data_IF_499974663053
#
_entry.id   IF_499974663053
#
_cell.length_a   1.000
_cell.length_b   1.000
_cell.length_c   1.000
_cell.angle_alpha   90.00
_cell.angle_beta   90.00
_cell.angle_gamma   90.00
#
_symmetry.space_group_name_H-M   'P 1'
#
loop_
_entity.id
_entity.type
_entity.pdbx_description
1 polymer ?
#
# COMPACT_ATOMS: atom_id res chain seq x y z
N UNK A 1 8.69 1.52 -14.48
CA UNK A 1 8.33 2.96 -15.30
C UNK A 1 8.80 2.20 -16.88
N UNK A 2 7.91 2.44 -17.65
CA UNK A 2 7.92 2.41 -18.90
C UNK A 2 7.92 3.59 -19.60
N UNK A 3 8.64 4.05 -20.76
CA UNK A 3 8.97 5.75 -21.29
C UNK A 3 8.06 5.18 -22.20
N UNK A 4 7.19 5.77 -23.07
CA UNK A 4 6.19 5.68 -24.32
C UNK A 4 7.11 7.14 -24.77
N UNK A 5 7.47 6.94 -26.13
CA UNK A 5 7.28 8.04 -27.17
C UNK A 5 6.14 7.84 -27.95
N UNK A 6 5.50 8.85 -28.14
CA UNK A 6 4.51 9.20 -28.90
C UNK A 6 3.74 9.24 -29.97
N UNK A 7 5.71 10.04 -30.49
CA UNK A 7 5.55 10.24 -31.63
C UNK A 7 5.68 8.89 -32.41
N UNK A 8 6.08 7.98 -32.47
CA UNK A 8 6.51 6.58 -32.26
C UNK A 8 5.27 6.21 -33.27
N UNK A 9 5.46 5.50 -34.06
CA UNK A 9 4.43 4.34 -34.42
C UNK A 9 4.17 3.30 -34.21
N UNK A 10 4.61 2.84 -33.02
CA UNK A 10 4.44 1.36 -32.04
C UNK A 10 3.24 1.32 -31.19
N UNK A 11 2.59 -0.01 -32.10
CA UNK A 11 1.62 -0.03 -31.00
C UNK A 11 2.16 -0.30 -29.35
N UNK A 12 2.50 0.62 -28.54
CA UNK A 12 2.70 0.14 -27.35
C UNK A 12 0.92 0.29 -26.33
N UNK A 13 1.00 -0.57 -25.84
CA UNK A 13 -0.55 -0.73 -24.70
C UNK A 13 -0.22 0.83 -24.26
N UNK A 14 0.29 1.36 -23.96
CA UNK A 14 0.69 2.72 -22.89
C UNK A 14 -0.06 3.78 -23.60
N UNK A 15 -0.28 3.64 -25.31
CA UNK A 15 -1.11 4.87 -25.91
C UNK A 15 -2.41 5.12 -25.77
N UNK A 16 -3.02 3.72 -25.13
CA UNK A 16 -4.56 3.65 -24.80
C UNK A 16 -4.86 4.43 -23.84
N UNK A 17 -4.10 4.96 -22.78
CA UNK A 17 -4.25 5.85 -21.64
C UNK A 17 -3.92 7.49 -22.38
N UNK A 18 -3.61 7.99 -23.52
CA UNK A 18 -3.96 8.82 -23.68
C UNK A 18 -5.36 9.45 -24.33
N UNK A 19 -6.20 8.61 -24.89
CA UNK A 19 -7.55 8.75 -25.03
C UNK A 19 -8.08 7.99 -23.75
N UNK A 20 -8.04 7.51 -22.68
CA UNK A 20 -8.99 7.00 -21.70
C UNK A 20 -8.81 8.21 -20.78
N UNK A 21 -7.45 9.00 -20.37
CA UNK A 21 -7.19 10.11 -19.91
C UNK A 21 -7.32 11.98 -20.51
N UNK A 22 -7.76 11.44 -21.91
CA UNK A 22 -8.14 12.92 -22.77
C UNK A 22 -6.69 13.79 -22.63
N UNK A 23 -5.34 12.73 -22.46
CA UNK A 23 -4.02 13.86 -22.60
C UNK A 23 -3.62 14.71 -23.58
N UNK A 24 -3.88 15.47 -24.01
CA UNK A 24 -3.58 17.01 -24.55
C UNK A 24 -1.85 17.64 -24.29
N UNK A 25 -1.41 17.82 -23.03
CA UNK A 25 -0.31 17.99 -22.66
C UNK A 25 0.76 17.10 -22.37
N UNK A 26 2.30 17.21 -23.11
CA UNK A 26 3.33 16.46 -22.96
C UNK A 26 4.31 16.97 -22.26
N UNK A 27 5.50 15.93 -21.51
CA UNK A 27 4.60 15.18 -20.69
C UNK A 27 4.02 14.35 -19.80
N UNK A 28 3.46 13.58 -19.86
CA UNK A 28 2.45 12.99 -18.67
C UNK A 28 2.40 11.81 -17.98
N UNK A 29 2.06 11.71 -17.05
CA UNK A 29 2.49 10.34 -16.28
C UNK A 29 1.16 10.09 -15.75
N UNK A 30 1.16 8.53 -15.75
CA UNK A 30 -0.34 7.37 -15.63
C UNK A 30 0.17 6.31 -14.89
N UNK A 31 -0.56 6.50 -13.78
CA UNK A 31 -0.63 5.10 -12.51
C UNK A 31 -1.35 4.60 -13.52
N UNK A 32 -0.81 2.95 -13.41
CA UNK A 32 -1.95 1.52 -13.85
C UNK A 32 -2.16 0.88 -12.46
N UNK A 33 -3.06 0.51 -12.01
CA UNK A 33 -3.02 -0.77 -11.25
C UNK A 33 -2.80 -1.47 -12.31
N UNK A 34 -2.65 -2.96 -11.15
CA UNK A 34 -2.91 -4.43 -12.23
C UNK A 34 -4.29 -5.22 -12.44
N UNK A 35 -4.86 -4.59 -12.34
CA UNK A 35 -6.40 -4.60 -12.76
C UNK A 35 -6.91 -3.97 -13.61
N UNK A 36 -5.45 -3.03 -14.88
CA UNK A 36 -5.86 -1.82 -15.55
C UNK A 36 -6.63 -0.28 -15.03
N UNK A 37 -7.56 -0.62 -14.14
CA UNK A 37 -7.53 1.20 -13.40
C UNK A 37 -6.59 2.13 -14.05
N UNK A 38 -6.65 3.26 -14.31
CA UNK A 38 -5.67 4.32 -14.00
C UNK A 38 -5.81 5.64 -13.70
N UNK A 39 -4.70 6.72 -12.98
CA UNK A 39 -5.12 7.94 -12.88
C UNK A 39 -3.67 8.34 -13.62
N UNK A 40 -4.39 9.65 -14.13
CA UNK A 40 -3.52 10.74 -14.74
C UNK A 40 -2.68 11.60 -13.27
N UNK A 41 -1.51 11.21 -13.04
CA UNK A 41 -0.88 12.02 -12.24
C UNK A 41 -0.32 13.18 -12.70
N UNK A 42 -0.28 14.49 -11.91
CA UNK A 42 -0.05 16.00 -11.84
C UNK A 42 1.73 15.70 -12.19
N UNK A 43 1.98 16.04 -13.55
CA UNK A 43 3.32 16.65 -14.30
C UNK A 43 3.74 18.05 -13.62
N UNK A 44 4.16 18.03 -12.35
CA UNK A 44 5.02 19.15 -12.18
C UNK A 44 6.66 18.88 -12.43
N UNK A 45 7.13 20.21 -13.62
CA UNK A 45 7.54 21.38 -13.49
C UNK A 45 8.55 21.51 -14.72
N UNK A 46 8.03 23.20 -14.73
CA UNK A 46 8.94 23.57 -15.93
C UNK A 46 10.50 23.91 -15.66
N UNK A 47 11.63 23.23 -16.18
CA UNK A 47 12.63 23.67 -15.78
C UNK A 47 13.29 22.20 -15.32
N UNK A 48 12.97 21.55 -14.98
CA UNK A 48 14.00 20.04 -14.67
C UNK A 48 14.24 19.01 -15.55
N UNK A 49 15.44 18.39 -15.17
CA UNK A 49 15.60 17.14 -16.22
C UNK A 49 14.31 16.12 -16.02
N UNK A 50 14.14 15.25 -16.83
CA UNK A 50 13.44 14.43 -16.92
C UNK A 50 13.77 13.00 -15.65
N UNK A 51 14.77 13.06 -15.72
CA UNK A 51 15.23 12.21 -14.33
C UNK A 51 14.71 12.18 -12.26
N UNK A 52 14.94 13.94 -12.63
CA UNK A 52 14.48 14.74 -11.35
C UNK A 52 13.01 14.55 -11.19
N UNK A 53 12.58 14.77 -12.11
CA UNK A 53 10.76 14.88 -12.42
C UNK A 53 10.68 13.71 -12.24
N UNK A 54 11.02 12.21 -12.92
CA UNK A 54 10.51 11.48 -12.53
C UNK A 54 10.75 10.81 -10.85
N UNK A 55 11.83 11.38 -10.37
CA UNK A 55 11.88 11.03 -9.03
C UNK A 55 11.23 11.56 -8.32
N UNK A 56 10.88 12.80 -8.32
CA UNK A 56 9.80 13.66 -7.56
C UNK A 56 8.07 13.06 -7.30
N UNK A 57 8.10 13.10 -8.98
CA UNK A 57 6.67 11.67 -8.91
C UNK A 57 6.65 10.74 -7.92
N UNK A 58 7.54 9.83 -8.44
CA UNK A 58 7.44 8.42 -7.33
C UNK A 58 7.85 8.73 -6.22
N UNK A 59 8.58 9.93 -5.22
CA UNK A 59 8.18 9.93 -4.24
C UNK A 59 7.03 10.89 -3.92
N UNK A 60 6.39 11.86 -4.59
CA UNK A 60 5.18 12.16 -4.19
C UNK A 60 3.71 10.96 -4.68
N UNK A 61 4.45 9.73 -5.14
CA UNK A 61 3.26 8.97 -5.18
C UNK A 61 3.23 7.80 -4.44
N UNK A 62 4.82 7.90 -3.60
CA UNK A 62 5.10 7.13 -2.34
C UNK A 62 4.94 7.58 -0.84
N UNK A 63 4.57 9.02 -0.85
CA UNK A 63 4.92 9.93 0.31
C UNK A 63 3.51 10.89 0.43
N UNK A 64 3.07 11.05 1.80
CA UNK A 64 2.19 12.08 1.94
C UNK A 64 2.47 11.94 3.59
N UNK A 65 2.09 13.36 4.23
CA UNK A 65 2.19 13.79 5.67
C UNK A 65 0.98 12.43 6.10
N UNK A 66 -0.24 12.19 5.83
CA UNK A 66 -1.06 10.99 6.32
C UNK A 66 -0.24 9.75 6.50
N UNK A 67 0.12 9.44 5.18
CA UNK A 67 1.00 8.30 4.93
C UNK A 67 1.74 7.61 6.18
N UNK A 68 2.51 8.65 6.12
CA UNK A 68 3.70 9.18 7.45
C UNK A 68 3.38 9.03 8.66
N UNK A 69 1.93 9.10 8.56
CA UNK A 69 1.23 8.98 10.50
C UNK A 69 1.00 7.69 10.33
N UNK A 70 0.33 7.50 8.71
CA UNK A 70 -0.33 6.08 9.26
C UNK A 70 0.72 4.66 9.33
N UNK A 71 1.73 4.96 8.89
CA UNK A 71 2.72 3.83 8.91
C UNK A 71 3.64 3.99 10.70
N UNK A 72 4.12 5.16 11.10
CA UNK A 72 4.25 5.42 12.65
C UNK A 72 2.66 4.35 13.38
N UNK A 73 1.78 4.65 12.86
CA UNK A 73 0.80 3.93 13.75
C UNK A 73 0.71 2.61 13.70
N UNK A 74 0.86 2.15 12.35
CA UNK A 74 0.49 0.55 11.89
C UNK A 74 2.24 -0.14 12.77
N UNK A 75 3.16 1.03 13.06
CA UNK A 75 4.26 0.11 13.48
C UNK A 75 4.07 -0.08 14.86
N UNK A 76 3.36 0.78 15.71
CA UNK A 76 3.01 1.28 16.92
C UNK A 76 2.04 0.41 17.68
N UNK A 77 0.63 -0.13 16.77
CA UNK A 77 -0.18 -0.06 17.22
C UNK A 77 -0.49 -1.48 16.51
N UNK A 78 -1.47 -2.50 17.15
CA UNK A 78 -2.20 -3.99 16.52
C UNK A 78 -2.35 -3.86 15.15
N UNK A 79 -2.98 -3.02 14.47
CA UNK A 79 -3.07 -2.33 13.27
C UNK A 79 -4.01 -1.05 13.57
N UNK A 80 -4.78 -0.28 11.93
CA UNK A 80 -4.89 0.73 11.78
C UNK A 80 -6.51 0.79 11.29
N UNK A 81 -7.60 0.70 11.99
CA UNK A 81 -9.00 0.95 11.39
C UNK A 81 -9.17 2.65 10.59
N UNK A 82 -8.78 2.37 8.69
CA UNK A 82 -8.77 3.82 8.13
C UNK A 82 -10.31 3.82 8.09
N UNK A 83 -10.80 5.52 7.83
CA UNK A 83 -12.27 5.72 7.71
C UNK A 83 -11.71 6.84 6.60
N UNK A 84 -12.64 6.57 5.49
CA UNK A 84 -12.43 7.36 4.55
C UNK A 84 -14.15 8.22 4.79
N UNK A 85 -14.22 9.60 4.77
CA UNK A 85 -15.26 10.34 5.05
C UNK A 85 -16.12 10.23 3.65
N UNK A 86 -17.37 9.27 3.90
CA UNK A 86 -18.47 9.92 2.35
C UNK A 86 -18.90 11.63 2.73
N UNK A 87 -20.00 11.62 1.69
CA UNK A 87 -20.95 13.03 1.40
C UNK A 87 -22.10 12.75 2.50
N UNK A 88 -22.17 11.55 3.30
CA UNK A 88 -23.20 11.65 4.38
C UNK A 88 -22.74 11.52 6.01
N UNK A 89 -22.23 12.79 6.50
CA UNK A 89 -21.86 12.93 7.89
C UNK A 89 -22.69 11.85 8.95
N UNK A 90 -23.83 11.57 8.85
CA UNK A 90 -24.90 11.03 9.92
C UNK A 90 -24.35 9.32 9.41
N UNK A 91 -23.91 8.57 8.43
CA UNK A 91 -23.33 7.62 8.30
C UNK A 91 -21.71 7.61 8.49
N UNK A 92 -21.01 8.57 8.32
CA UNK A 92 -20.09 8.71 8.84
C UNK A 92 -19.98 8.69 10.58
N UNK A 93 -20.53 9.40 11.02
CA UNK A 93 -21.07 9.13 12.73
C UNK A 93 -21.35 8.07 13.28
N UNK A 94 -21.95 7.01 12.66
CA UNK A 94 -22.37 5.97 12.70
C UNK A 94 -20.98 4.77 12.81
N UNK A 95 -20.72 4.88 11.56
CA UNK A 95 -18.98 4.72 11.18
C UNK A 95 -18.01 4.58 12.38
N UNK A 96 -18.24 5.80 12.46
CA UNK A 96 -16.69 5.85 13.23
C UNK A 96 -17.49 5.50 15.06
N UNK A 97 -18.98 5.20 15.25
CA UNK A 97 -19.17 4.84 16.33
C UNK A 97 -18.81 2.86 16.13
N UNK A 98 -19.21 2.45 15.41
CA UNK A 98 -19.04 0.74 14.85
C UNK A 98 -17.45 0.63 15.15
N UNK A 99 -16.83 1.53 14.91
CA UNK A 99 -14.95 0.84 15.02
C UNK A 99 -14.94 1.36 16.46
N UNK A 100 -14.56 2.58 16.69
CA UNK A 100 -14.63 3.02 18.61
C UNK A 100 -15.33 1.69 19.51
N UNK A 101 -16.54 0.66 19.23
CA UNK A 101 -17.19 -0.23 19.81
C UNK A 101 -16.28 -1.75 19.48
N UNK A 102 -15.80 -1.62 17.82
CA UNK A 102 -14.86 -2.64 17.67
C UNK A 102 -13.53 -3.00 18.27
N UNK A 103 -12.49 -1.82 18.33
CA UNK A 103 -11.69 -1.68 19.11
C UNK A 103 -11.43 -1.90 20.54
N UNK A 104 -12.91 -1.40 21.06
CA UNK A 104 -13.01 -1.27 22.92
C UNK A 104 -13.53 -3.30 22.65
N UNK A 105 -13.88 -3.87 21.93
CA UNK A 105 -13.87 -5.23 21.79
C UNK A 105 -12.30 -5.91 22.01
N UNK A 106 -11.98 -5.36 20.60
CA UNK A 106 -10.59 -6.53 20.71
C UNK A 106 -9.80 -6.10 21.78
N UNK A 107 -9.60 -5.11 22.36
CA UNK A 107 -8.80 -4.58 23.31
C UNK A 107 -8.99 -5.46 24.75
N UNK A 108 -10.37 -5.52 24.95
CA UNK A 108 -10.70 -6.55 26.09
C UNK A 108 -9.41 -8.09 25.42
N UNK A 109 -9.58 -8.30 24.31
CA UNK A 109 -9.35 -9.89 24.13
C UNK A 109 -7.78 -9.93 23.59
N UNK A 110 -6.81 -8.50 24.09
CA UNK A 110 -5.16 -8.60 23.32
C UNK A 110 -4.40 -9.13 23.94
N UNK A 111 -4.65 -9.50 25.48
CA UNK A 111 -3.79 -10.17 26.45
C UNK A 111 -3.71 -11.31 25.62
N UNK A 112 -4.98 -12.15 25.43
CA UNK A 112 -4.94 -13.70 24.56
C UNK A 112 -4.57 -13.50 23.07
N UNK A 113 -4.17 -12.71 22.72
CA UNK A 113 -3.49 -12.71 21.20
C UNK A 113 -2.23 -13.30 21.53
N UNK A 114 -1.61 -14.29 20.11
CA UNK A 114 -0.35 -14.95 20.05
C UNK A 114 0.46 -14.12 19.66
N UNK A 115 0.32 -12.66 19.08
CA UNK A 115 1.75 -11.92 18.69
C UNK A 115 1.60 -11.20 19.81
N UNK A 116 2.73 -10.30 20.48
CA UNK A 116 2.59 -9.50 21.72
C UNK A 116 2.37 -8.16 20.99
N UNK A 117 1.63 -7.95 21.63
CA UNK A 117 1.08 -6.24 20.97
C UNK A 117 0.43 -5.61 21.94
N UNK A 118 1.50 -4.45 22.06
CA UNK A 118 1.09 -3.65 23.13
C UNK A 118 0.10 -2.53 23.06
N UNK A 119 -0.03 -2.56 22.12
CA UNK A 119 -1.12 -0.96 21.89
C UNK A 119 -2.69 -1.71 21.08
N UNK A 120 -3.96 -1.41 21.18
CA UNK A 120 -4.85 -1.63 20.85
C UNK A 120 -5.28 -1.09 19.01
N UNK A 121 -5.61 -1.60 18.33
CA UNK A 121 -5.77 -0.44 16.88
C UNK A 121 -6.24 0.30 16.93
N UNK A 122 -5.85 1.80 16.09
CA UNK A 122 -6.05 2.89 16.22
C UNK A 122 -7.22 3.08 15.32
N UNK A 123 -7.93 4.60 15.80
CA UNK A 123 -8.80 4.51 14.60
C UNK A 123 -7.62 6.18 13.45
N UNK A 124 -7.96 5.91 12.24
CA UNK A 124 -7.42 7.16 11.35
C UNK A 124 -8.74 7.27 10.56
N UNK A 125 -8.49 8.97 10.19
CA UNK A 125 -9.61 9.05 9.15
C UNK A 125 -8.85 9.87 8.32
N UNK A 126 -9.36 9.74 6.75
CA UNK A 126 -9.34 10.85 5.93
C UNK A 126 -10.49 11.55 5.86
N UNK A 127 -10.19 12.74 5.77
CA UNK A 127 -11.61 13.63 6.19
C UNK A 127 -12.03 14.14 4.59
N UNK A 128 -12.90 14.61 3.85
CA UNK A 128 -13.71 14.64 2.88
C UNK A 128 -12.79 15.85 2.36
N UNK A 129 -12.34 16.41 2.58
CA UNK A 129 -11.47 17.37 2.47
C UNK A 129 -10.24 17.76 1.58
N UNK A 130 -9.38 16.11 2.19
CA UNK A 130 -8.18 15.23 1.95
C UNK A 130 -8.23 14.17 1.00
N UNK A 131 -9.23 13.91 0.54
CA UNK A 131 -9.23 13.09 -0.35
C UNK A 131 -8.88 13.29 -1.49
N UNK A 132 -8.61 14.38 -1.91
CA UNK A 132 -7.67 14.64 -3.26
C UNK A 132 -6.36 14.62 -2.86
N UNK A 133 -5.85 14.95 -1.62
CA UNK A 133 -4.57 15.66 -1.13
C UNK A 133 -4.01 13.39 -1.27
N UNK A 134 -4.75 12.55 -1.01
CA UNK A 134 -4.64 11.29 -0.71
C UNK A 134 -5.20 10.17 -2.17
N UNK A 135 -5.47 10.54 -3.10
CA UNK A 135 -5.96 9.94 -4.38
C UNK A 135 -5.10 8.69 -4.55
N UNK A 136 -4.09 8.94 -4.46
CA UNK A 136 -3.25 7.09 -4.83
C UNK A 136 -2.94 6.49 -3.46
N UNK A 137 -3.68 6.82 -2.40
CA UNK A 137 -3.92 5.76 -1.26
C UNK A 137 -5.18 5.10 -1.43
N UNK A 138 -6.48 5.88 -1.86
CA UNK A 138 -7.83 5.81 -2.53
C UNK A 138 -7.85 5.21 -3.48
N UNK A 139 -7.00 5.10 -4.33
CA UNK A 139 -6.68 4.35 -5.55
C UNK A 139 -6.30 2.96 -5.29
N UNK A 140 -5.13 2.72 -4.30
CA UNK A 140 -5.01 1.35 -3.92
C UNK A 140 -5.86 0.49 -2.88
N UNK A 141 -7.12 1.61 -2.31
CA UNK A 141 -8.35 0.51 -2.08
C UNK A 141 -9.40 0.33 -2.83
N UNK A 142 -9.08 0.59 -4.01
CA UNK A 142 -10.31 0.75 -4.83
C UNK A 142 -11.30 1.87 -4.85
N UNK A 143 -11.01 2.75 -4.08
CA UNK A 143 -12.21 4.09 -4.24
C UNK A 143 -11.50 4.91 -5.43
N UNK A 144 -12.33 5.28 -6.36
CA UNK A 144 -12.40 6.43 -7.33
C UNK A 144 -13.53 7.30 -7.22
N UNK A 145 -13.65 7.72 -8.54
CA UNK A 145 -14.68 9.28 -8.94
C UNK A 145 -15.84 8.29 -8.42
N UNK A 146 -15.95 7.21 -8.88
CA UNK A 146 -17.48 6.41 -8.94
C UNK A 146 -18.05 6.47 -7.57
N UNK A 147 -17.15 5.99 -6.29
CA UNK A 147 -17.65 5.77 -5.12
C UNK A 147 -16.90 6.47 -4.11
N UNK A 148 -16.35 7.17 -4.34
CA UNK A 148 -15.56 8.50 -3.54
C UNK A 148 -16.51 8.94 -2.76
N UNK A 149 -17.99 9.26 -2.81
CA UNK A 149 -19.19 9.47 -1.97
C UNK A 149 -19.38 8.92 -0.87
N UNK A 150 -19.24 7.57 -1.13
CA UNK A 150 -19.84 6.72 0.16
C UNK A 150 -18.68 6.61 1.30
N UNK A 151 -19.20 6.70 2.40
CA UNK A 151 -17.97 6.28 3.78
C UNK A 151 -17.71 5.02 3.24
N UNK A 152 -15.93 4.91 3.85
CA UNK A 152 -15.50 3.37 3.83
C UNK A 152 -15.06 3.32 4.75
N UNK A 153 -14.34 2.06 4.74
CA UNK A 153 -13.61 1.44 6.24
C UNK A 153 -12.45 0.55 5.62
N UNK A 154 -11.18 0.64 5.31
CA UNK A 154 -10.12 -0.85 5.50
C UNK A 154 -9.91 -0.72 6.61
N UNK A 155 -9.34 -2.00 7.05
CA UNK A 155 -8.52 -2.73 8.07
C UNK A 155 -6.89 -2.89 7.56
N UNK A 156 -5.71 -2.04 8.41
CA UNK A 156 -4.63 -1.84 7.36
C UNK A 156 -3.71 -2.82 8.70
N UNK A 157 -3.00 -3.04 8.70
CA UNK A 157 -1.68 -4.31 9.44
C UNK A 157 -0.72 -4.42 9.15
N UNK A 158 0.66 -4.65 10.04
CA UNK A 158 2.10 -4.75 9.74
C UNK A 158 2.43 -3.66 8.53
N UNK A 159 2.93 -4.17 7.76
CA UNK A 159 3.63 -3.45 6.38
C UNK A 159 2.28 -2.22 5.71
N UNK A 160 1.18 -2.38 5.86
CA UNK A 160 0.10 -1.82 5.22
C UNK A 160 -0.54 -2.63 4.45
N UNK A 161 -0.59 -3.86 4.80
CA UNK A 161 -1.43 -4.80 4.42
C UNK A 161 -2.78 -4.59 4.76
N UNK A 162 -3.59 -5.12 3.54
CA UNK A 162 -5.54 -4.80 3.49
C UNK A 162 -5.78 -6.10 4.41
N UNK A 163 -6.38 -5.81 5.33
CA UNK A 163 -6.76 -7.36 6.51
C UNK A 163 -8.48 -7.26 5.66
N UNK A 164 -8.58 -8.07 4.42
CA UNK A 164 -9.71 -8.53 3.67
C UNK A 164 -10.62 -7.19 3.08
N UNK A 165 -11.66 -7.24 2.66
CA UNK A 165 -12.16 -5.97 1.57
C UNK A 165 -12.58 -5.14 2.51
N UNK A 166 -12.35 -3.69 1.33
CA UNK A 166 -12.88 -2.51 1.77
C UNK A 166 -14.47 -2.46 1.90
N UNK A 167 -14.54 -1.73 3.67
CA UNK A 167 -16.26 -2.19 3.68
C UNK A 167 -16.60 -1.08 2.83
N UNK A 168 -17.98 -1.06 3.11
CA UNK A 168 -19.08 0.39 2.61
C UNK A 168 -20.36 0.31 2.43
N UNK A 169 -21.10 1.39 3.22
CA UNK A 169 -22.53 1.27 3.06
C UNK A 169 -23.11 0.09 4.39
N UNK A 170 -23.81 -0.89 4.15
CA UNK A 170 -24.64 -1.48 5.40
C UNK A 170 -23.41 -2.42 5.55
N UNK A 171 -22.10 -2.73 4.87
CA UNK A 171 -21.69 -3.73 5.90
C UNK A 171 -20.09 -3.24 6.57
N UNK A 172 -20.32 -1.93 6.68
CA UNK A 172 -19.68 -1.00 8.03
C UNK A 172 -20.61 -1.55 9.06
N UNK A 173 -20.09 -2.65 10.25
CA UNK A 173 -20.71 -2.67 11.30
C UNK A 173 -19.94 -3.49 12.21
N UNK A 174 -20.10 -3.24 13.56
CA UNK A 174 -19.01 -3.46 14.27
C UNK A 174 -18.78 -4.93 14.55
N UNK A 175 -19.63 -6.00 14.24
CA UNK A 175 -19.36 -7.43 13.80
C UNK A 175 -18.39 -7.56 13.19
N UNK A 176 -18.10 -6.99 12.02
CA UNK A 176 -17.51 -7.24 10.79
C UNK A 176 -16.05 -6.49 10.97
N UNK A 177 -16.20 -5.58 11.40
CA UNK A 177 -14.80 -4.64 11.93
C UNK A 177 -14.05 -5.67 13.13
N UNK A 178 -14.67 -5.89 14.04
CA UNK A 178 -14.10 -6.77 14.98
C UNK A 178 -13.46 -8.46 14.69
N UNK A 179 -14.40 -8.96 13.26
CA UNK A 179 -13.93 -10.07 12.72
C UNK A 179 -12.64 -9.75 12.14
N UNK A 180 -12.76 -8.71 11.03
CA UNK A 180 -11.37 -8.44 10.35
C UNK A 180 -10.33 -8.11 11.22
N UNK A 181 -10.57 -7.53 12.54
CA UNK A 181 -9.34 -7.62 13.31
C UNK A 181 -9.33 -8.79 13.85
N UNK A 182 -9.93 -9.45 14.31
CA UNK A 182 -9.06 -10.94 15.02
C UNK A 182 -8.47 -11.88 14.08
N UNK A 183 -8.88 -11.73 12.98
CA UNK A 183 -7.80 -12.31 11.71
C UNK A 183 -6.40 -11.69 11.64
N UNK A 184 -6.13 -11.04 12.17
CA UNK A 184 -4.58 -9.99 12.29
C UNK A 184 -3.90 -10.40 13.18
N UNK A 185 -4.64 -11.18 14.06
CA UNK A 185 -3.63 -11.57 15.08
C UNK A 185 -3.43 -12.82 15.70
N UNK A 186 -4.60 -13.74 14.88
CA UNK A 186 -4.28 -15.07 14.45
C UNK A 186 -2.87 -15.57 13.90
N UNK A 187 -2.50 -16.80 15.06
CA UNK A 187 -1.05 -17.24 14.53
C UNK A 187 -1.02 -18.36 13.69
N UNK A 188 -2.13 -18.69 13.08
CA UNK A 188 -2.09 -19.92 12.45
C UNK A 188 -1.39 -19.42 10.86
N UNK A 189 -0.11 -19.66 10.15
CA UNK A 189 0.59 -19.71 9.10
C UNK A 189 -0.24 -21.18 8.84
N UNK A 190 -0.87 -21.88 9.24
CA UNK A 190 -1.36 -23.18 9.23
C UNK A 190 -2.61 -23.19 8.46
N UNK A 191 -2.97 -23.25 7.24
CA UNK A 191 -4.44 -23.16 6.78
C UNK A 191 -4.93 -21.83 6.68
N UNK A 192 -4.32 -20.71 6.97
CA UNK A 192 -4.63 -19.32 5.86
C UNK A 192 -4.22 -19.49 4.15
N UNK A 193 -5.31 -19.06 3.51
CA UNK A 193 -5.20 -18.52 2.15
C UNK A 193 -3.56 -17.82 1.76
N UNK A 194 -2.50 -18.13 1.29
CA UNK A 194 -1.58 -17.37 1.05
C UNK A 194 -1.94 -16.11 0.39
N UNK A 195 -2.89 -15.98 -0.34
CA UNK A 195 -3.21 -14.55 -0.77
C UNK A 195 -3.70 -13.52 0.07
N UNK A 196 -3.70 -13.85 1.77
CA UNK A 196 -3.83 -13.07 2.37
C UNK A 196 -2.09 -12.94 3.28
N UNK A 197 -1.88 -13.58 3.18
CA UNK A 197 -0.09 -13.37 3.73
C UNK A 197 0.96 -12.55 2.31
N UNK A 198 0.37 -12.87 1.26
CA UNK A 198 0.53 -11.65 -0.11
C UNK A 198 -0.55 -10.71 -0.47
N UNK A 199 -1.44 -10.00 0.65
CA UNK A 199 -2.65 -9.14 0.49
C UNK A 199 -2.25 -7.99 0.02
N UNK A 200 -3.32 -7.83 -0.40
CA UNK A 200 -3.20 -6.53 -1.14
C UNK A 200 -2.13 -5.04 -0.55
N UNK A 201 -1.05 -4.46 -1.09
CA UNK A 201 -0.67 -3.41 -0.27
C UNK A 201 -0.90 -2.42 -0.82
N UNK A 202 -1.12 -1.30 0.30
CA UNK A 202 -1.29 0.37 0.01
C UNK A 202 0.37 0.73 -0.30
N UNK A 203 -0.12 1.96 -1.09
CA UNK A 203 1.78 2.38 -1.66
C UNK A 203 2.20 2.84 -0.41
N UNK A 204 2.69 2.57 0.11
CA UNK A 204 3.55 3.27 1.09
C UNK A 204 5.22 3.53 1.56
N UNK A 205 5.78 4.32 1.50
CA UNK A 205 7.62 4.21 1.59
C UNK A 205 7.63 3.58 3.19
N UNK A 206 8.55 2.43 2.97
CA UNK A 206 9.33 2.43 3.86
C UNK A 206 10.92 2.43 4.29
N UNK A 207 11.21 3.31 4.72
CA UNK A 207 13.00 4.04 4.79
C UNK A 207 13.54 3.47 6.22
N UNK A 208 14.80 3.35 6.14
CA UNK A 208 15.39 2.73 6.85
C UNK A 208 14.78 3.22 8.58
N UNK A 209 14.46 4.89 8.45
CA UNK A 209 13.60 4.96 9.91
C UNK A 209 12.65 4.00 10.40
N UNK A 210 12.05 4.01 9.63
CA UNK A 210 11.04 2.88 9.81
C UNK A 210 10.86 1.45 10.08
N UNK A 211 12.57 1.19 9.36
CA UNK A 211 12.94 -0.37 10.04
C UNK A 211 13.69 -0.13 10.97
N UNK A 212 14.23 1.10 11.52
CA UNK A 212 14.61 1.16 12.70
C UNK A 212 13.47 1.24 14.00
N UNK A 213 12.73 1.43 13.92
CA UNK A 213 11.54 1.91 14.70
C UNK A 213 11.05 0.10 14.81
N UNK A 214 10.64 -0.29 13.75
CA UNK A 214 10.07 -1.80 13.84
C UNK A 214 11.27 -2.57 14.55
N UNK A 215 12.51 -2.58 14.22
CA UNK A 215 13.38 -3.71 15.24
C UNK A 215 13.40 -2.99 16.18
N UNK A 216 13.37 -1.99 17.05
CA UNK A 216 12.93 -1.56 18.78
C UNK A 216 11.94 -1.73 19.45
N UNK A 217 11.00 -1.76 18.51
CA UNK A 217 9.33 -2.13 19.03
C UNK A 217 9.57 -3.90 18.58
N UNK A 218 9.76 -4.50 17.97
CA UNK A 218 9.95 -5.81 18.04
C UNK A 218 11.15 -7.03 18.84
N UNK A 219 12.30 -5.97 18.83
CA UNK A 219 13.73 -6.51 19.40
C UNK A 219 14.08 -7.40 18.34
N UNK A 220 14.16 -7.41 17.42
CA UNK A 220 14.36 -8.31 16.59
C UNK A 220 14.38 -7.74 15.10
N UNK A 221 15.68 -8.04 14.12
CA UNK A 221 15.43 -7.54 12.91
C UNK A 221 14.72 -8.84 11.58
N UNK A 222 14.05 -8.88 11.47
CA UNK A 222 12.86 -9.30 9.92
C UNK A 222 14.05 -9.24 8.45
N UNK A 223 14.36 -8.12 8.55
CA UNK A 223 14.95 -8.20 7.48
C UNK A 223 16.80 -8.64 7.23
N UNK A 224 17.39 -9.05 8.32
CA UNK A 224 18.28 -9.94 8.51
C UNK A 224 18.45 -10.75 7.30
N UNK A 225 19.19 -10.96 6.47
CA UNK A 225 19.51 -12.08 5.28
C UNK A 225 19.39 -13.47 6.17
N UNK A 226 19.88 -13.82 7.34
CA UNK A 226 20.03 -15.06 7.88
C UNK A 226 18.23 -15.19 8.00
N UNK A 227 17.61 -14.65 8.71
CA UNK A 227 16.77 -14.68 8.90
C UNK A 227 15.15 -14.67 7.76
N UNK A 228 16.05 -14.00 6.71
CA UNK A 228 15.08 -13.78 5.15
C UNK A 228 15.10 -15.76 4.70
N UNK A 229 16.74 -15.92 5.06
CA UNK A 229 16.65 -17.51 4.55
C UNK A 229 16.04 -18.50 5.25
N UNK A 230 16.03 -18.20 6.33
CA UNK A 230 15.20 -19.14 7.22
C UNK A 230 13.72 -19.08 7.11
N UNK A 231 13.36 -17.97 6.85
CA UNK A 231 11.83 -17.72 6.61
C UNK A 231 11.70 -17.89 5.38
N UNK A 232 12.30 -18.38 3.95
CA UNK A 232 12.31 -18.82 3.06
C UNK A 232 12.07 -20.14 2.88
N UNK A 233 13.49 -21.00 3.52
CA UNK A 233 13.31 -22.00 4.15
C UNK A 233 12.30 -22.44 4.69
N UNK A 234 11.57 -22.28 5.26
CA UNK A 234 10.03 -22.64 5.83
C UNK A 234 8.75 -22.14 4.53
N UNK A 235 8.69 -21.55 4.21
CA UNK A 235 7.84 -21.11 2.65
C UNK A 235 8.31 -22.30 1.72
N UNK A 236 9.23 -22.47 1.34
CA UNK A 236 9.53 -23.56 0.08
C UNK A 236 9.37 -25.32 0.81
N UNK A 237 9.41 -25.19 2.25
CA UNK A 237 8.70 -26.93 2.85
C UNK A 237 7.17 -27.25 2.99
N UNK A 238 6.59 -25.90 2.34
CA UNK A 238 5.36 -26.51 2.73
C UNK A 238 5.01 -27.26 0.88
N UNK A 239 3.96 -28.09 1.66
CA UNK A 239 3.57 -28.71 0.54
C UNK A 239 2.39 -28.13 -1.10
N UNK A 240 3.42 -28.37 -2.53
CA UNK A 240 3.16 -28.13 -3.27
C UNK A 240 1.22 -27.63 -4.24
N UNK A 241 1.09 -26.79 -4.38
CA UNK A 241 0.15 -26.16 -4.91
C UNK A 241 0.62 -26.60 -6.94
N UNK A 242 0.13 -27.40 -7.72
CA UNK A 242 0.50 -27.34 -9.15
C UNK A 242 0.26 -25.64 -9.61
N UNK A 243 1.72 -25.57 -9.40
CA UNK A 243 1.93 -24.38 -10.65
C UNK A 243 3.13 -22.83 -9.64
N UNK A 244 4.01 -23.71 -9.89
CA UNK A 244 5.43 -22.69 -9.47
C UNK A 244 5.72 -21.68 -9.71
N UNK A 245 4.32 -20.78 -9.38
CA UNK A 245 5.14 -18.97 -9.36
C UNK A 245 5.53 -18.95 -8.50
N UNK A 246 7.13 -18.73 -9.04
CA UNK A 246 8.11 -18.11 -7.98
C UNK A 246 7.41 -16.88 -6.96
N UNK A 247 7.28 -16.73 -6.06
CA UNK A 247 6.43 -15.88 -5.46
C UNK A 247 7.29 -14.69 -4.98
N UNK A 248 8.64 -15.20 -4.51
CA UNK A 248 9.65 -13.90 -4.34
C UNK A 248 10.06 -13.06 -5.75
N UNK A 249 10.23 -13.83 -6.90
CA UNK A 249 11.00 -12.93 -8.05
C UNK A 249 9.94 -12.10 -8.54
N UNK A 250 8.25 -12.36 -8.51
CA UNK A 250 7.25 -11.14 -8.83
C UNK A 250 6.93 -10.32 -7.99
N UNK A 251 7.17 -10.41 -7.01
CA UNK A 251 6.51 -9.68 -5.48
C UNK A 251 7.27 -9.37 -4.71
N UNK A 252 8.76 -9.29 -4.88
CA UNK A 252 9.84 -8.01 -4.44
C UNK A 252 9.67 -7.12 -5.02
N UNK A 253 9.07 -6.03 -4.84
CA UNK A 253 8.72 -5.08 -5.67
C UNK A 253 8.59 -4.39 -4.09
N UNK A 254 10.09 -4.73 -3.22
CA UNK A 254 10.47 -3.19 -2.34
C UNK A 254 10.76 -1.85 -3.28
N UNK A 255 10.43 -1.03 -3.25
CA UNK A 255 11.22 0.15 -3.45
C UNK A 255 12.82 -0.25 -2.85
N UNK A 256 14.00 -0.63 -3.16
CA UNK A 256 15.24 -0.26 -2.44
C UNK A 256 16.10 0.88 -3.33
N UNK A 257 16.25 2.14 -2.14
CA UNK A 257 17.22 2.83 -2.35
C UNK A 257 18.14 2.41 -3.02
N UNK A 258 19.25 1.99 -3.84
CA UNK A 258 20.64 1.87 -4.14
C UNK A 258 21.40 2.94 -4.57
N UNK A 259 21.81 3.72 -4.02
CA UNK A 259 22.82 4.47 -4.36
C UNK A 259 23.80 4.26 -5.19
N UNK A 260 24.23 4.55 -6.55
CA UNK A 260 25.35 3.81 -7.29
C UNK A 260 26.12 5.27 -7.50
N UNK A 261 27.18 4.93 -7.05
CA UNK A 261 28.07 6.00 -7.59
C UNK A 261 28.30 6.73 -9.03
N UNK A 262 27.85 7.04 -9.84
CA UNK A 262 28.05 7.40 -11.51
C UNK A 262 29.86 7.85 -11.60
N UNK A 263 30.60 6.87 -12.21
CA UNK A 263 31.37 7.34 -12.61
C UNK A 263 31.34 8.12 -13.96
N UNK A 264 31.39 9.61 -14.18
CA UNK A 264 31.17 10.08 -15.35
C UNK A 264 32.49 9.80 -16.00
N UNK A 265 32.30 9.32 -17.00
CA UNK A 265 32.81 8.54 -18.42
C UNK A 265 32.57 9.42 -19.27
N UNK A 266 32.81 11.06 -19.91
CA UNK A 266 32.40 11.08 -21.48
C UNK A 266 32.17 10.47 -22.18
N UNK A 267 30.78 10.90 -22.54
CA UNK A 267 30.15 10.45 -24.06
C UNK A 267 30.31 8.90 -24.59
N UNK A 268 29.03 8.28 -24.22
CA UNK A 268 28.47 7.48 -25.05
C UNK A 268 27.44 7.20 -24.00
N UNK A 269 26.02 7.09 -25.32
CA UNK A 269 24.85 6.57 -24.15
C UNK A 269 25.14 4.98 -24.19
N UNK A 270 24.26 4.82 -22.36
CA UNK A 270 24.28 3.32 -22.23
C UNK A 270 23.37 2.74 -22.90
N UNK A 271 23.78 1.42 -23.72
CA UNK A 271 23.04 0.38 -23.94
C UNK A 271 23.06 -0.48 -22.78
N UNK A 272 21.84 -1.32 -22.17
CA UNK A 272 21.88 -2.02 -21.54
C UNK A 272 21.96 -3.37 -21.49
N UNK A 273 22.16 -4.06 -21.54
CA UNK A 273 22.16 -5.54 -22.04
C UNK A 273 21.90 -6.65 -20.49
N UNK A 274 21.25 -7.35 -21.10
CA UNK A 274 20.98 -7.70 -19.85
C UNK A 274 21.82 -8.26 -18.59
#
# INVERSE_FOLDING_TARGET
MELINVDEKGSSSGLEYITRHNIQTFPSVVFVAPDGESIRCPYTMAGQSLSASSWFLMETLATSTFREDLIRKLIQSYGVVLIIEGADDAETIRVKNDAREAIKKIAGSLNQMPKVVNKPPEIMVIPRSKIDDEKILLFGLGITEKNKDDTHVAILYGRGRLAGPVLTGEQINTRRICNLLTFVGADCECGIDNSWIIGEMIPLRWGPSEQAELIEQLGFDVENPFVKTEMSQIISMKPSVMNPINPLEENLLEFMETSFEIENGTDAVPRITA
#
